data_IF_159699445591
#
_entry.id   IF_159699445591
#
_cell.length_a   1.000
_cell.length_b   1.000
_cell.length_c   1.000
_cell.angle_alpha   90.00
_cell.angle_beta   90.00
_cell.angle_gamma   90.00
#
_symmetry.space_group_name_H-M   'P 1'
#
loop_
_entity.id
_entity.type
_entity.pdbx_description
1 polymer ?
#
# COMPACT_ATOMS: atom_id res chain seq x y z
N UNK A 1 -11.42 -36.84 -5.73
CA UNK A 1 -10.50 -35.93 -6.69
C UNK A 1 -11.08 -34.90 -6.41
N UNK A 2 -12.09 -34.49 -6.73
CA UNK A 2 -12.93 -33.16 -6.62
C UNK A 2 -12.60 -32.25 -5.00
N UNK A 3 -12.52 -33.11 -4.01
CA UNK A 3 -12.39 -32.65 -2.77
C UNK A 3 -11.29 -32.24 -2.53
N UNK A 4 -10.37 -33.02 -2.92
CA UNK A 4 -8.55 -32.12 -2.50
C UNK A 4 -8.50 -31.40 -3.15
N UNK A 5 -9.17 -30.58 -5.02
CA UNK A 5 -9.41 -29.71 -5.64
C UNK A 5 -9.62 -28.39 -4.83
N UNK A 6 -10.90 -28.54 -4.18
CA UNK A 6 -11.80 -27.53 -3.34
C UNK A 6 -10.65 -27.14 -2.07
N UNK A 7 -9.90 -28.30 -1.67
CA UNK A 7 -9.44 -27.84 -0.46
C UNK A 7 -8.21 -27.15 -1.00
N UNK A 8 -7.17 -27.37 -2.20
CA UNK A 8 -6.64 -26.69 -2.65
C UNK A 8 -6.26 -25.36 -3.08
N UNK A 9 -7.30 -24.89 -3.68
CA UNK A 9 -8.28 -23.73 -3.75
C UNK A 9 -8.44 -22.70 -3.07
N UNK A 10 -9.21 -23.62 -1.59
CA UNK A 10 -9.47 -22.72 -0.37
C UNK A 10 -8.16 -21.88 0.60
N UNK A 11 -7.25 -22.72 0.43
CA UNK A 11 -5.92 -22.28 0.69
C UNK A 11 -5.06 -21.61 0.09
N UNK A 12 -5.09 -21.45 -1.63
CA UNK A 12 -4.91 -20.43 -1.53
C UNK A 12 -5.60 -19.13 -1.90
N UNK A 13 -6.68 -19.46 -2.18
CA UNK A 13 -7.46 -18.21 -1.54
C UNK A 13 -7.35 -17.52 -0.02
N UNK A 14 -6.80 -18.09 1.43
CA UNK A 14 -6.73 -17.96 2.15
C UNK A 14 -5.40 -16.98 2.25
N UNK A 15 -4.46 -17.84 1.68
CA UNK A 15 -3.04 -16.91 1.30
C UNK A 15 -3.56 -15.35 0.47
N UNK A 16 -4.08 -15.48 -0.35
CA UNK A 16 -3.74 -13.91 -1.03
C UNK A 16 -4.41 -12.92 -0.68
N UNK A 17 -6.07 -13.84 0.50
CA UNK A 17 -6.76 -12.69 1.63
C UNK A 17 -5.51 -12.27 2.86
N UNK A 18 -4.49 -13.83 3.01
CA UNK A 18 -3.61 -12.75 3.73
C UNK A 18 -2.77 -11.91 3.33
N UNK A 19 -2.33 -12.28 2.07
CA UNK A 19 -1.16 -11.39 1.76
C UNK A 19 -1.90 -9.81 1.46
N UNK A 20 -2.78 -9.79 0.80
CA UNK A 20 -4.07 -8.86 0.95
C UNK A 20 -3.63 -7.53 2.18
N UNK A 21 -4.57 -8.62 3.18
CA UNK A 21 -4.29 -7.76 4.82
C UNK A 21 -2.99 -7.50 5.45
N UNK A 22 -2.09 -8.26 4.87
CA UNK A 22 -0.51 -7.73 5.26
C UNK A 22 -0.21 -6.08 4.41
N UNK A 23 -0.68 -6.43 3.38
CA UNK A 23 -0.59 -4.71 2.07
C UNK A 23 -0.99 -4.28 2.21
N UNK A 24 -2.13 -4.03 3.08
CA UNK A 24 -3.08 -2.83 3.53
C UNK A 24 -2.80 -2.27 4.17
N UNK A 25 -2.61 -3.23 5.82
CA UNK A 25 -1.82 -2.79 7.15
C UNK A 25 -0.64 -1.78 6.73
N UNK A 26 0.27 -2.46 6.08
CA UNK A 26 1.98 -1.89 6.18
C UNK A 26 1.49 -0.67 4.99
N UNK A 27 1.00 -0.54 3.67
CA UNK A 27 0.88 0.53 3.08
C UNK A 27 0.15 1.71 3.83
N UNK A 28 -0.43 1.69 4.70
CA UNK A 28 -1.14 2.88 5.61
C UNK A 28 0.39 3.58 5.93
N UNK A 29 0.80 2.93 6.43
CA UNK A 29 2.26 3.40 7.09
C UNK A 29 3.35 4.14 6.43
N UNK A 30 2.75 3.74 4.84
CA UNK A 30 3.94 4.59 3.62
C UNK A 30 2.90 5.55 3.33
N UNK A 31 4.42 6.51 2.69
CA UNK A 31 4.13 7.90 1.34
C UNK A 31 4.65 7.21 0.41
N UNK A 32 4.43 6.73 -0.55
CA UNK A 32 4.67 6.78 -1.58
C UNK A 32 4.53 7.70 -2.70
N UNK A 33 5.22 8.73 -3.20
CA UNK A 33 5.03 9.80 -3.84
C UNK A 33 5.52 9.87 -5.39
N UNK A 34 5.96 8.78 -5.79
CA UNK A 34 6.17 8.57 -7.14
C UNK A 34 5.19 6.79 -7.20
N UNK A 35 5.00 6.96 -9.27
CA UNK A 35 4.00 5.69 -9.85
C UNK A 35 5.31 4.91 -10.32
N UNK A 36 6.57 4.93 -9.85
CA UNK A 36 7.79 4.27 -10.92
C UNK A 36 7.24 2.67 -10.19
N UNK A 37 7.43 3.01 -8.61
CA UNK A 37 7.51 1.75 -7.99
C UNK A 37 6.56 0.46 -8.50
N UNK A 38 5.19 0.99 -8.92
CA UNK A 38 4.07 0.70 -9.14
C UNK A 38 4.05 -0.39 -10.51
N UNK A 39 4.86 0.64 -11.38
CA UNK A 39 4.96 0.62 -12.97
C UNK A 39 6.29 -0.64 -12.92
N UNK A 40 7.09 -0.72 -12.10
CA UNK A 40 8.19 -1.68 -12.15
C UNK A 40 7.63 -3.04 -11.53
N UNK A 41 6.92 -2.88 -10.82
CA UNK A 41 6.54 -4.22 -10.35
C UNK A 41 5.48 -4.60 -11.11
N UNK A 42 4.30 -4.22 -11.50
CA UNK A 42 3.67 -4.47 -12.55
C UNK A 42 4.49 -5.09 -14.19
N UNK A 43 5.38 -4.56 -14.62
CA UNK A 43 6.25 -4.90 -15.15
C UNK A 43 6.81 -6.13 -14.98
N UNK A 44 7.34 -6.59 -13.97
CA UNK A 44 8.18 -7.87 -13.37
C UNK A 44 7.45 -8.58 -13.85
N UNK A 45 6.10 -8.20 -12.78
CA UNK A 45 4.34 -8.97 -13.12
C UNK A 45 4.31 -10.25 -14.04
N UNK A 46 4.28 -9.16 -15.16
CA UNK A 46 3.53 -9.22 -16.29
C UNK A 46 4.80 -10.05 -17.18
N UNK A 47 6.09 -9.65 -16.89
CA UNK A 47 7.52 -10.78 -17.51
C UNK A 47 7.47 -11.82 -16.83
N UNK A 48 7.64 -12.41 -15.85
CA UNK A 48 7.96 -13.42 -14.55
C UNK A 48 6.26 -14.41 -15.38
N UNK A 49 5.16 -13.85 -15.43
CA UNK A 49 3.75 -14.46 -16.28
C UNK A 49 3.98 -15.04 -17.35
N UNK A 50 4.53 -14.01 -17.84
CA UNK A 50 4.67 -14.70 -19.74
C UNK A 50 5.62 -15.67 -19.79
N UNK A 51 6.46 -15.54 -19.32
CA UNK A 51 7.81 -16.73 -19.17
C UNK A 51 7.24 -17.68 -18.46
N UNK A 52 6.35 -17.75 -17.21
CA UNK A 52 5.66 -19.23 -17.33
C UNK A 52 4.68 -19.49 -17.74
N UNK A 53 4.34 -18.75 -18.44
CA UNK A 53 3.31 -19.60 -19.50
C UNK A 53 3.57 -20.23 -20.73
N UNK A 54 5.07 -19.48 -21.42
CA UNK A 54 5.73 -20.19 -22.32
C UNK A 54 6.12 -21.82 -22.15
N UNK A 55 6.32 -21.26 -20.73
CA UNK A 55 7.41 -22.79 -20.15
C UNK A 55 5.98 -23.91 -20.21
N UNK A 56 4.96 -23.55 -19.53
CA UNK A 56 3.54 -24.40 -19.32
C UNK A 56 2.20 -24.71 -20.32
N UNK A 57 2.51 -24.10 -21.64
CA UNK A 57 1.52 -24.24 -22.83
C UNK A 57 1.46 -25.48 -23.38
N UNK A 58 1.99 -27.12 -22.80
CA UNK A 58 1.73 -27.86 -23.28
C UNK A 58 0.93 -28.70 -22.30
N UNK A 59 0.84 -28.38 -21.11
CA UNK A 59 -0.42 -28.90 -20.55
C UNK A 59 -1.62 -29.03 -20.02
N UNK A 60 -1.86 -27.95 -19.81
CA UNK A 60 -3.24 -27.58 -19.30
C UNK A 60 -4.33 -26.98 -20.45
N UNK A 61 -5.70 -27.12 -20.26
CA UNK A 61 -7.30 -26.71 -20.77
C UNK A 61 -7.43 -25.35 -20.36
N UNK A 62 -7.35 -24.73 -19.93
CA UNK A 62 -7.99 -23.53 -19.08
C UNK A 62 -6.36 -22.51 -19.51
N UNK A 63 -5.62 -22.04 -20.41
CA UNK A 63 -4.72 -21.34 -20.42
C UNK A 63 -4.93 -19.90 -19.84
N UNK A 64 -5.63 -19.28 -20.03
CA UNK A 64 -5.77 -18.01 -19.38
C UNK A 64 -6.01 -17.44 -18.43
N UNK A 65 -7.13 -18.48 -17.73
CA UNK A 65 -7.04 -18.11 -16.48
C UNK A 65 -6.68 -18.55 -15.35
N UNK A 66 -5.68 -19.10 -15.90
CA UNK A 66 -4.35 -19.96 -15.37
C UNK A 66 -3.30 -18.76 -15.14
N UNK A 67 -3.18 -18.01 -16.68
CA UNK A 67 -2.10 -17.70 -16.53
C UNK A 67 -2.43 -15.71 -15.43
N UNK A 68 -3.81 -15.28 -15.49
CA UNK A 68 -4.49 -14.48 -14.91
C UNK A 68 -4.53 -15.10 -13.45
N UNK A 69 -4.57 -15.48 -12.93
CA UNK A 69 -4.21 -16.07 -11.57
C UNK A 69 -3.13 -16.03 -11.32
N UNK A 70 -2.02 -16.33 -11.74
CA UNK A 70 -0.64 -16.26 -12.15
C UNK A 70 0.42 -14.89 -11.41
N UNK A 71 -0.71 -14.23 -12.82
CA UNK A 71 -0.32 -12.84 -12.59
C UNK A 71 -0.81 -12.07 -10.99
N UNK A 72 -2.00 -12.18 -10.71
CA UNK A 72 -2.26 -11.51 -9.66
C UNK A 72 -1.97 -11.90 -8.20
N UNK A 73 -1.53 -13.08 -8.40
CA UNK A 73 -0.66 -13.60 -7.00
C UNK A 73 0.40 -13.19 -7.31
N UNK A 74 1.38 -13.41 -8.23
CA UNK A 74 2.47 -12.73 -7.87
C UNK A 74 2.91 -11.04 -7.83
N UNK A 75 2.00 -10.38 -8.33
CA UNK A 75 1.47 -9.00 -8.39
C UNK A 75 1.58 -8.73 -6.78
N UNK A 76 0.22 -9.51 -6.07
CA UNK A 76 0.26 -9.12 -4.77
C UNK A 76 1.55 -9.66 -3.77
N UNK A 77 2.30 -10.96 -4.17
CA UNK A 77 3.59 -11.01 -3.54
C UNK A 77 4.17 -10.41 -3.36
N UNK A 78 5.07 -9.86 -4.96
CA UNK A 78 6.06 -8.76 -5.13
C UNK A 78 5.51 -7.45 -3.86
N UNK A 79 4.16 -6.74 -4.28
CA UNK A 79 3.80 -5.78 -3.03
C UNK A 79 3.72 -5.96 -1.43
N UNK A 80 3.72 -7.10 -1.76
CA UNK A 80 4.21 -7.58 0.18
C UNK A 80 5.08 -7.69 0.50
N UNK A 81 6.69 -8.42 -0.82
CA UNK A 81 7.67 -8.58 -0.20
C UNK A 81 8.10 -6.57 -0.17
N UNK A 82 8.12 -6.11 -1.09
CA UNK A 82 8.25 -4.73 -1.27
C UNK A 82 7.54 -3.79 0.21
N UNK A 83 6.29 -4.22 0.72
CA UNK A 83 6.35 -3.24 1.76
C UNK A 83 6.61 -4.13 2.99
N UNK A 84 7.22 -5.32 2.87
CA UNK A 84 8.03 -5.29 4.49
C UNK A 84 9.36 -5.62 4.38
N UNK A 85 10.05 -5.24 2.92
CA UNK A 85 11.36 -5.14 2.96
C UNK A 85 11.55 -3.43 3.46
N UNK A 86 10.50 -2.49 2.93
CA UNK A 86 11.00 -1.01 3.25
C UNK A 86 10.00 -0.87 4.81
N UNK A 87 9.68 -1.76 5.15
CA UNK A 87 9.16 -1.74 7.19
C UNK A 87 10.45 -2.16 7.76
N UNK A 88 11.43 -3.14 7.54
CA UNK A 88 12.55 -3.49 7.64
C UNK A 88 13.52 -2.73 7.94
N UNK A 89 13.98 -2.11 6.36
CA UNK A 89 14.83 -1.17 6.09
C UNK A 89 14.80 0.43 6.60
N UNK A 90 13.67 0.61 7.57
CA UNK A 90 13.68 1.93 7.80
C UNK A 90 14.54 2.86 9.03
N UNK A 91 15.44 3.50 8.49
CA UNK A 91 16.16 4.21 9.02
C UNK A 91 15.45 4.93 10.36
N UNK A 92 16.62 4.83 11.66
CA UNK A 92 16.42 6.28 12.60
C UNK A 92 16.37 7.74 12.18
N UNK A 93 16.83 7.77 11.13
CA UNK A 93 16.94 9.68 10.50
C UNK A 93 15.31 10.16 10.19
N UNK A 94 15.08 10.61 11.33
CA UNK A 94 13.32 11.63 11.18
C UNK A 94 13.48 12.96 10.61
N UNK A 95 12.82 12.89 9.61
CA UNK A 95 12.60 14.45 9.22
C UNK A 95 11.47 14.59 9.73
N UNK A 96 11.39 16.13 9.91
CA UNK A 96 9.57 16.45 9.64
C UNK A 96 8.68 17.74 8.86
N UNK A 97 7.92 17.27 8.08
CA UNK A 97 7.54 17.92 7.35
C UNK A 97 6.10 18.45 7.85
N UNK A 98 5.60 19.97 7.47
CA UNK A 98 4.50 20.30 8.12
C UNK A 98 3.60 20.96 6.34
N UNK A 99 2.37 19.87 6.29
CA UNK A 99 1.23 19.75 4.94
C UNK A 99 0.36 20.42 5.69
N UNK A 100 -0.54 21.20 4.88
CA UNK A 100 -1.69 21.99 4.82
C UNK A 100 -2.92 20.23 5.28
N UNK A 101 -3.91 20.43 5.95
CA UNK A 101 -5.07 19.83 5.60
C UNK A 101 -5.74 20.09 4.53
N UNK A 102 -6.09 19.18 3.76
CA UNK A 102 -7.11 19.37 2.14
C UNK A 102 -8.36 19.00 2.61
N UNK A 103 -8.52 18.31 3.76
CA UNK A 103 -10.27 17.37 3.85
C UNK A 103 -9.56 16.69 4.92
N UNK A 104 -11.18 16.36 5.68
CA UNK A 104 -11.30 15.27 6.84
C UNK A 104 -12.37 14.41 6.59
N UNK A 105 -12.47 13.32 7.61
CA UNK A 105 -13.43 12.69 7.62
C UNK A 105 -13.86 12.21 8.92
N UNK A 106 -15.42 11.81 9.06
CA UNK A 106 -15.63 11.48 10.61
C UNK A 106 -16.31 10.26 10.84
N UNK A 107 -16.61 9.16 9.87
CA UNK A 107 -17.88 8.34 9.63
C UNK A 107 -17.51 7.04 10.86
N UNK A 108 -16.23 6.41 10.88
CA UNK A 108 -16.37 5.80 11.15
C UNK A 108 -15.22 5.33 12.18
N UNK A 109 -13.77 6.26 11.71
CA UNK A 109 -12.50 6.47 12.48
C UNK A 109 -12.12 7.84 11.46
N UNK A 110 -11.54 8.71 12.43
CA UNK A 110 -11.54 10.06 12.01
C UNK A 110 -10.28 10.04 11.39
N UNK A 111 -9.90 11.23 9.90
CA UNK A 111 -8.80 10.76 9.23
C UNK A 111 -8.43 12.14 8.52
N UNK A 112 -8.03 12.51 7.89
CA UNK A 112 -7.27 13.66 7.75
C UNK A 112 -6.16 13.18 6.46
N UNK A 113 -7.05 13.86 4.93
CA UNK A 113 -6.56 14.19 4.05
C UNK A 113 -5.92 15.41 3.46
N UNK A 114 -4.06 14.99 2.84
CA UNK A 114 -3.56 15.96 2.75
C UNK A 114 -2.59 15.62 1.50
N UNK A 115 -1.66 16.75 1.18
CA UNK A 115 -1.29 16.66 0.03
C UNK A 115 0.64 16.85 0.49
N UNK A 116 1.44 15.57 0.20
CA UNK A 116 3.04 15.37 0.02
C UNK A 116 3.52 15.19 -0.99
N UNK A 117 4.65 15.84 -1.68
CA UNK A 117 5.45 16.17 -2.77
C UNK A 117 4.27 15.55 -4.04
N UNK A 118 3.27 16.47 -4.21
CA UNK A 118 1.97 16.52 -5.41
C UNK A 118 1.31 14.85 -5.43
N UNK A 119 1.68 14.37 -4.01
CA UNK A 119 0.60 13.14 -4.23
C UNK A 119 -0.61 13.56 -3.11
N UNK A 120 -1.68 12.65 -2.65
CA UNK A 120 -2.56 12.73 -2.02
C UNK A 120 -2.71 11.68 -1.48
N UNK A 121 -2.53 11.88 -0.01
CA UNK A 121 -2.67 10.90 1.27
C UNK A 121 -4.08 10.97 1.56
N UNK A 122 -4.40 9.46 2.92
CA UNK A 122 -5.67 9.78 3.82
C UNK A 122 -4.88 9.09 4.93
N UNK A 123 -4.80 9.43 6.07
CA UNK A 123 -4.28 8.79 7.33
C UNK A 123 -5.64 9.35 8.35
N UNK A 124 -5.09 7.65 8.80
CA UNK A 124 -6.12 7.76 10.16
C UNK A 124 -5.38 8.78 11.13
N UNK A 125 -6.35 10.06 11.75
CA UNK A 125 -5.49 11.05 12.61
C UNK A 125 -6.53 11.46 13.88
N UNK A 126 -6.49 11.53 14.79
CA UNK A 126 -7.14 12.11 15.95
C UNK A 126 -7.92 13.42 15.36
N UNK A 127 -8.72 14.28 15.30
CA UNK A 127 -9.03 15.50 15.14
C UNK A 127 -9.60 16.31 16.12
N UNK A 128 -8.51 17.01 16.42
CA UNK A 128 -9.36 17.79 17.70
C UNK A 128 -10.67 18.94 17.38
N UNK A 129 -11.70 18.81 17.51
CA UNK A 129 -12.45 19.90 17.87
C UNK A 129 -13.20 19.74 16.38
N UNK A 130 -13.68 19.32 16.34
CA UNK A 130 -15.23 19.04 14.63
C UNK A 130 -15.80 20.84 14.53
N UNK A 131 -14.86 21.45 13.98
CA UNK A 131 -15.20 22.50 13.22
C UNK A 131 -15.51 22.76 11.92
N UNK A 132 -16.02 23.58 10.84
CA UNK A 132 -16.04 23.45 9.36
C UNK A 132 -14.71 24.19 8.94
N UNK A 133 -13.84 25.14 10.50
CA UNK A 133 -12.77 26.01 10.27
C UNK A 133 -11.35 25.25 10.44
N UNK A 134 -11.55 23.55 10.73
CA UNK A 134 -10.49 23.22 11.23
C UNK A 134 -9.22 23.06 10.03
N UNK A 135 -9.75 23.24 8.61
CA UNK A 135 -8.15 23.24 7.72
C UNK A 135 -8.18 24.73 7.68
N UNK A 136 -8.35 25.84 8.21
CA UNK A 136 -8.06 27.40 8.87
C UNK A 136 -7.10 27.11 9.69
N UNK A 137 -7.65 26.24 11.11
CA UNK A 137 -6.88 26.33 12.02
C UNK A 137 -6.05 25.48 12.37
N UNK A 138 -5.51 24.15 11.89
CA UNK A 138 -4.81 23.16 12.04
C UNK A 138 -3.72 22.90 10.72
N UNK A 139 -2.74 22.23 11.17
CA UNK A 139 -1.92 21.31 9.77
C UNK A 139 -1.41 20.34 10.35
N UNK A 140 -0.59 19.65 9.48
CA UNK A 140 -0.15 18.19 9.93
C UNK A 140 0.89 17.89 9.91
N UNK A 141 1.45 17.98 11.48
CA UNK A 141 2.93 17.42 11.34
C UNK A 141 3.19 15.84 11.23
N UNK A 142 3.87 15.59 10.12
CA UNK A 142 4.20 14.39 9.96
C UNK A 142 6.21 14.21 10.27
N UNK A 143 6.42 13.10 11.28
CA UNK A 143 7.31 12.50 11.20
C UNK A 143 7.74 11.78 10.70
N UNK A 144 8.55 11.87 9.40
CA UNK A 144 8.71 10.42 8.69
C UNK A 144 9.95 10.19 8.37
N UNK A 145 10.49 8.98 7.85
CA UNK A 145 11.79 8.43 7.67
C UNK A 145 11.94 8.48 6.42
N UNK A 146 12.62 8.64 5.49
CA UNK A 146 12.83 8.36 3.91
C UNK A 146 13.50 6.70 4.30
N UNK A 147 12.96 6.10 3.79
CA UNK A 147 13.54 4.47 3.52
C UNK A 147 14.51 4.16 2.31
N UNK A 148 14.03 4.81 1.24
CA UNK A 148 14.35 4.74 -0.12
C UNK A 148 13.28 5.85 -0.86
N UNK A 149 14.32 6.28 -2.41
CA UNK A 149 14.03 7.73 -2.58
C UNK A 149 12.15 7.77 -2.83
N UNK A 150 11.52 8.17 -2.62
CA UNK A 150 10.36 8.98 -2.71
C UNK A 150 9.74 7.31 -1.74
N UNK A 151 9.74 7.22 -0.77
CA UNK A 151 9.21 5.91 0.27
C UNK A 151 9.09 6.55 1.69
N UNK A 152 8.11 7.06 2.03
CA UNK A 152 8.97 7.43 2.81
C UNK A 152 7.46 6.23 4.32
N UNK A 153 8.39 6.26 5.48
CA UNK A 153 7.89 5.50 7.01
C UNK A 153 7.08 7.07 7.41
N UNK A 154 5.82 6.59 7.65
CA UNK A 154 4.72 7.93 9.01
C UNK A 154 5.48 7.07 10.57
N UNK A 155 6.11 7.89 10.98
CA UNK A 155 6.53 7.60 12.18
C UNK A 155 5.88 8.49 12.93
N UNK A 156 5.19 9.57 12.86
CA UNK A 156 4.27 9.83 13.55
C UNK A 156 3.58 10.89 12.71
N UNK A 157 1.89 11.27 13.12
CA UNK A 157 1.28 11.95 12.43
C UNK A 157 0.36 12.87 13.40
N UNK A 158 0.72 14.16 13.50
CA UNK A 158 -0.01 14.66 14.73
C UNK A 158 -0.34 16.48 14.05
N UNK A 159 -2.17 16.34 14.36
CA UNK A 159 -2.69 17.57 13.73
C UNK A 159 -2.03 18.83 14.75
N UNK A 160 -1.91 19.52 14.29
CA UNK A 160 -1.28 20.77 15.57
C UNK A 160 -2.00 21.70 15.08
N UNK A 161 -2.44 23.14 15.72
CA UNK A 161 -2.42 24.90 15.23
C UNK A 161 -1.57 25.21 14.57
N UNK A 162 -2.14 26.01 13.46
CA UNK A 162 -1.77 26.97 12.47
C UNK A 162 -1.28 28.33 13.79
N UNK A 163 0.10 28.30 13.93
CA UNK A 163 0.36 29.43 14.79
C UNK A 163 0.07 30.66 14.05
#
# INVERSE_FOLDING_TARGET
MVEMKKKYNNVILLIALGLIAIIYILRHNFLITTYTYAIVIAAISIAVTLIAFIFKVTRQKDKVLFGIKSFVMLYISIWTLFYSYCYVQKSTNVQTAIVPINGYYTRRTDGVLFTFQDKHFDRKAFIPNYSDSLIDKYVIKLELVEVISNVYYINKLHVIPKN
#
